data_IF_560861340852
#
_entry.id   IF_560861340852
#
_cell.length_a   1.000
_cell.length_b   1.000
_cell.length_c   1.000
_cell.angle_alpha   90.00
_cell.angle_beta   90.00
_cell.angle_gamma   90.00
#
_symmetry.space_group_name_H-M   'P 1'
#
loop_
_entity.id
_entity.type
_entity.pdbx_description
1 polymer ?
#
# COMPACT_ATOMS: atom_id res chain seq x y z
N UNK A 1 -33.48 22.69 -27.32
CA UNK A 1 -32.60 21.62 -27.87
C UNK A 1 -31.84 21.39 -26.61
N UNK A 2 -30.92 20.37 -25.84
CA UNK A 2 -30.15 20.25 -25.08
C UNK A 2 -28.15 20.63 -25.70
N UNK A 3 -27.23 21.10 -25.40
CA UNK A 3 -26.51 20.90 -26.25
C UNK A 3 -25.89 20.21 -26.76
N UNK A 4 -25.44 19.88 -27.81
CA UNK A 4 -24.82 18.23 -28.25
C UNK A 4 -23.56 18.31 -27.54
N UNK A 5 -23.03 16.97 -27.57
CA UNK A 5 -21.40 17.20 -26.70
C UNK A 5 -20.76 17.30 -27.68
N UNK A 6 -20.12 18.94 -27.15
CA UNK A 6 -18.66 19.27 -27.79
C UNK A 6 -17.96 18.38 -28.20
N UNK A 7 -17.37 18.06 -29.21
CA UNK A 7 -16.34 17.21 -29.76
C UNK A 7 -14.82 17.66 -29.05
N UNK A 8 -14.16 17.21 -28.35
CA UNK A 8 -13.27 17.23 -28.05
C UNK A 8 -12.22 17.97 -28.29
N UNK A 9 -11.91 19.56 -28.46
CA UNK A 9 -10.94 20.27 -29.16
C UNK A 9 -9.97 20.57 -27.99
N UNK A 10 -9.11 20.11 -28.53
CA UNK A 10 -7.44 20.33 -28.24
C UNK A 10 -6.93 21.68 -27.92
N UNK A 11 -7.97 21.96 -27.32
CA UNK A 11 -7.92 23.72 -26.32
C UNK A 11 -7.75 23.82 -24.96
N UNK A 12 -9.03 22.93 -24.35
CA UNK A 12 -9.15 23.04 -23.16
C UNK A 12 -8.37 21.81 -22.58
N UNK A 13 -7.92 22.01 -21.25
CA UNK A 13 -7.51 21.26 -20.53
C UNK A 13 -8.67 20.15 -19.72
N UNK A 14 -8.55 18.70 -19.83
CA UNK A 14 -9.27 17.40 -19.45
C UNK A 14 -9.57 18.37 -17.55
N UNK A 15 -10.90 18.42 -17.38
CA UNK A 15 -11.53 18.75 -15.78
C UNK A 15 -10.98 17.82 -14.87
N UNK A 16 -10.84 18.19 -13.90
CA UNK A 16 -10.57 17.12 -12.25
C UNK A 16 -11.94 16.22 -12.38
N UNK A 17 -11.56 15.14 -12.12
CA UNK A 17 -12.47 13.57 -12.17
C UNK A 17 -12.88 13.60 -13.48
N UNK A 18 -12.10 14.02 -14.74
CA UNK A 18 -12.39 12.92 -15.69
C UNK A 18 -11.68 11.61 -15.85
N UNK A 19 -12.44 10.68 -16.65
CA UNK A 19 -11.62 9.47 -16.77
C UNK A 19 -11.24 9.50 -18.68
N UNK A 20 -9.78 8.97 -18.46
CA UNK A 20 -9.36 9.06 -20.11
C UNK A 20 -8.41 7.64 -19.64
N UNK A 21 -7.94 7.44 -20.89
CA UNK A 21 -7.28 5.97 -21.24
C UNK A 21 -5.62 7.24 -21.52
N UNK A 22 -4.65 5.68 -21.04
CA UNK A 22 -3.57 5.89 -20.88
C UNK A 22 -2.95 5.99 -22.44
N UNK A 23 -2.13 7.29 -23.35
CA UNK A 23 -1.38 6.51 -24.35
C UNK A 23 0.30 6.15 -24.36
N UNK A 24 0.81 6.00 -22.77
CA UNK A 24 1.90 5.59 -22.65
C UNK A 24 2.21 4.63 -21.44
N UNK A 25 2.92 4.05 -20.93
CA UNK A 25 2.68 3.15 -20.22
C UNK A 25 3.44 3.97 -18.71
N UNK A 26 2.87 4.31 -17.78
CA UNK A 26 3.24 5.13 -16.24
C UNK A 26 3.68 4.60 -14.90
N UNK A 27 4.42 4.95 -14.53
CA UNK A 27 4.52 4.65 -13.12
C UNK A 27 4.22 5.10 -12.34
N UNK A 28 3.65 4.89 -10.92
CA UNK A 28 3.03 5.56 -9.72
C UNK A 28 3.63 5.08 -8.53
N UNK A 29 3.00 5.74 -7.56
CA UNK A 29 2.80 5.11 -5.87
C UNK A 29 1.69 4.91 -5.79
N UNK A 30 1.77 4.23 -4.23
CA UNK A 30 0.36 4.22 -3.75
C UNK A 30 -0.39 5.30 -3.11
N UNK A 31 -1.50 5.65 -3.17
CA UNK A 31 -2.10 6.99 -2.46
C UNK A 31 -2.39 6.04 -0.64
N UNK A 32 -2.00 6.52 0.05
CA UNK A 32 -1.40 6.10 1.27
C UNK A 32 -1.43 4.85 1.57
N UNK A 33 -0.05 3.61 1.18
CA UNK A 33 0.66 2.92 1.29
C UNK A 33 0.53 2.48 2.77
N UNK A 34 0.45 1.90 3.04
CA UNK A 34 0.44 0.67 4.56
C UNK A 34 1.94 0.25 4.51
N UNK A 35 2.69 0.18 5.48
CA UNK A 35 4.12 0.35 5.67
C UNK A 35 4.56 -0.20 5.32
N UNK A 36 4.18 -1.72 4.80
CA UNK A 36 4.80 -2.90 3.78
C UNK A 36 4.88 -2.46 2.38
N UNK A 37 4.53 -1.28 2.58
CA UNK A 37 4.43 -1.38 1.08
C UNK A 37 5.05 0.35 0.51
N UNK A 38 5.34 0.89 1.27
CA UNK A 38 6.00 1.89 1.19
C UNK A 38 7.45 2.32 0.53
N UNK A 39 7.48 3.39 -0.36
CA UNK A 39 8.52 3.50 -1.09
C UNK A 39 8.49 2.39 -2.78
N UNK A 40 7.40 1.55 -3.01
CA UNK A 40 6.99 0.37 -4.31
C UNK A 40 6.62 1.65 -5.24
N UNK A 41 7.13 1.11 -6.60
CA UNK A 41 6.09 1.37 -7.79
C UNK A 41 5.42 0.54 -8.26
N UNK A 42 4.31 1.38 -8.75
CA UNK A 42 3.34 0.07 -9.67
C UNK A 42 3.33 0.71 -11.10
N UNK A 43 3.05 0.07 -11.81
CA UNK A 43 3.02 0.12 -13.96
C UNK A 43 1.14 0.08 -14.19
N UNK A 44 1.06 1.30 -14.90
CA UNK A 44 -0.24 1.45 -15.39
C UNK A 44 0.08 1.03 -17.24
N UNK A 45 -0.20 -0.27 -17.19
CA UNK A 45 -0.13 -0.18 -18.54
C UNK A 45 -0.69 0.97 -19.92
N UNK A 46 -0.40 1.31 -20.96
CA UNK A 46 -1.02 2.08 -22.15
C UNK A 46 -2.25 1.19 -21.92
N UNK A 47 -3.34 2.56 -22.12
CA UNK A 47 -4.47 1.63 -22.59
C UNK A 47 -5.02 1.83 -21.18
N UNK A 48 -4.63 2.01 -20.06
CA UNK A 48 -5.20 1.91 -18.58
C UNK A 48 -6.09 2.99 -18.03
N UNK A 49 -7.00 2.56 -18.19
CA UNK A 49 -8.18 3.79 -17.32
C UNK A 49 -7.89 4.87 -16.08
N UNK A 50 -7.45 5.87 -15.98
CA UNK A 50 -7.18 6.51 -15.10
C UNK A 50 -8.10 7.87 -15.32
N UNK A 51 -8.18 8.16 -13.99
CA UNK A 51 -8.73 9.66 -13.31
C UNK A 51 -8.29 10.59 -13.07
N UNK A 52 -8.56 11.82 -13.89
CA UNK A 52 -7.79 13.25 -13.30
C UNK A 52 -8.02 13.58 -12.12
N UNK A 53 -7.04 14.13 -11.31
CA UNK A 53 -7.08 14.07 -9.45
C UNK A 53 -6.88 15.90 -9.28
N UNK A 54 -5.69 16.42 -10.59
CA UNK A 54 -5.71 17.45 -10.41
C UNK A 54 -4.54 18.02 -11.60
N UNK A 55 -5.12 19.40 -12.35
CA UNK A 55 -4.33 19.59 -13.23
C UNK A 55 -3.90 21.24 -13.18
N UNK A 56 -2.66 21.11 -13.37
CA UNK A 56 -2.04 22.55 -13.06
C UNK A 56 -1.12 23.06 -14.59
N UNK A 57 -0.74 24.50 -14.44
CA UNK A 57 0.05 25.16 -15.21
C UNK A 57 1.50 23.90 -15.19
N UNK A 58 2.14 23.29 -16.47
CA UNK A 58 3.68 23.05 -16.52
C UNK A 58 4.58 23.92 -16.44
N UNK A 59 4.38 25.60 -16.57
CA UNK A 59 5.14 26.59 -17.04
C UNK A 59 5.01 27.60 -15.52
N UNK A 60 5.78 27.43 -14.75
CA UNK A 60 5.80 28.86 -13.75
C UNK A 60 6.07 29.72 -14.27
N UNK A 61 5.45 30.19 -15.29
CA UNK A 61 5.86 31.79 -15.47
C UNK A 61 4.91 32.96 -15.37
N UNK A 62 5.11 33.65 -14.72
CA UNK A 62 4.91 35.09 -13.93
C UNK A 62 3.35 35.61 -14.48
N UNK A 63 2.99 35.07 -16.17
CA UNK A 63 2.15 34.88 -16.50
C UNK A 63 0.76 34.56 -16.54
N UNK A 64 -0.40 35.42 -16.19
CA UNK A 64 -2.11 35.06 -16.21
C UNK A 64 -2.15 34.40 -17.73
N UNK A 65 -1.44 33.72 -18.56
CA UNK A 65 -2.26 33.37 -19.70
C UNK A 65 -2.99 31.97 -19.07
N UNK A 66 -4.17 31.73 -19.51
CA UNK A 66 -5.40 30.79 -19.06
C UNK A 66 -4.77 29.31 -19.43
N UNK A 67 -5.50 28.73 -18.42
CA UNK A 67 -4.74 26.71 -18.86
C UNK A 67 -5.90 26.61 -19.65
N UNK A 68 -4.54 25.99 -20.81
CA UNK A 68 -5.22 25.49 -21.61
C UNK A 68 -4.67 23.76 -21.71
N UNK A 69 -5.64 22.92 -22.67
CA UNK A 69 -4.57 22.02 -23.46
C UNK A 69 -3.07 21.37 -23.21
N UNK A 70 -2.52 22.49 -24.09
CA UNK A 70 -1.51 22.76 -24.33
C UNK A 70 -0.06 22.93 -23.01
N UNK A 71 -0.61 23.95 -22.24
CA UNK A 71 0.26 24.21 -21.14
C UNK A 71 0.04 23.25 -19.82
N UNK A 72 -1.31 22.55 -19.75
CA UNK A 72 -1.56 21.24 -18.83
C UNK A 72 -0.55 20.16 -18.11
N UNK A 73 -0.66 20.24 -16.92
CA UNK A 73 -0.14 19.04 -16.58
C UNK A 73 -0.97 18.75 -15.40
N UNK A 74 -0.84 16.78 -15.89
CA UNK A 74 -2.00 15.89 -15.37
C UNK A 74 -1.41 15.37 -14.20
N UNK A 75 -2.44 15.21 -12.78
CA UNK A 75 -1.86 14.16 -12.06
C UNK A 75 -3.20 13.25 -12.39
N UNK A 76 -2.95 12.01 -12.17
CA UNK A 76 -3.90 11.07 -12.60
C UNK A 76 -3.58 9.52 -11.34
N UNK A 77 -5.18 9.27 -11.10
CA UNK A 77 -4.98 8.37 -9.95
C UNK A 77 -5.52 6.98 -10.93
N UNK A 78 -5.34 5.41 -10.96
CA UNK A 78 -5.42 4.75 -10.97
C UNK A 78 -5.64 3.22 -9.98
N UNK A 79 -6.55 2.42 -10.16
CA UNK A 79 -6.54 1.26 -9.46
C UNK A 79 -5.68 0.12 -9.42
N UNK A 80 -4.91 -0.57 -9.07
CA UNK A 80 -4.17 -1.71 -8.90
C UNK A 80 -4.45 -2.55 -8.06
N UNK A 81 -4.65 -3.87 -8.75
CA UNK A 81 -4.76 -4.80 -7.74
C UNK A 81 -2.68 -5.54 -7.14
N UNK A 82 -3.01 -5.68 -6.01
CA UNK A 82 -1.55 -5.68 -5.27
C UNK A 82 -1.54 -7.11 -4.26
N UNK A 83 -1.08 -8.23 -4.27
CA UNK A 83 -1.05 -9.26 -3.44
C UNK A 83 -0.43 -8.20 -1.97
N UNK A 84 -1.43 -8.48 -1.20
CA UNK A 84 -1.43 -7.49 0.48
C UNK A 84 -1.18 -9.17 1.22
N UNK A 85 -0.22 -8.76 2.43
CA UNK A 85 -0.13 -9.98 3.22
C UNK A 85 -1.15 -9.67 4.17
N UNK A 86 -2.65 -10.43 4.67
CA UNK A 86 -3.46 -9.57 5.75
C UNK A 86 -3.31 -10.69 6.73
N UNK A 87 -3.91 -10.09 7.74
CA UNK A 87 -4.17 -10.97 9.27
C UNK A 87 -5.30 -12.04 8.35
N UNK A 88 -5.13 -13.24 8.58
CA UNK A 88 -6.05 -14.91 8.32
C UNK A 88 -7.02 -14.43 9.88
N UNK A 89 -7.97 -13.91 9.72
CA UNK A 89 -8.95 -14.56 10.97
C UNK A 89 -8.36 -13.57 12.23
N UNK A 90 -9.01 -13.92 13.23
CA UNK A 90 -8.64 -13.93 14.71
C UNK A 90 -7.00 -14.13 15.08
N UNK A 91 -6.52 -13.27 16.48
CA UNK A 91 -4.73 -13.91 16.71
C UNK A 91 -5.12 -15.31 17.16
N UNK A 92 -3.69 -15.62 17.34
CA UNK A 92 -3.92 -16.67 17.65
C UNK A 92 -3.95 -16.86 19.11
N UNK A 93 -5.25 -16.99 19.86
CA UNK A 93 -5.51 -16.70 21.27
C UNK A 93 -4.89 -17.98 22.16
N UNK A 94 -4.26 -18.69 21.75
CA UNK A 94 -3.48 -20.01 22.95
C UNK A 94 -2.14 -19.61 23.05
N UNK A 95 -1.89 -18.57 22.97
CA UNK A 95 -0.33 -18.38 23.14
C UNK A 95 0.58 -17.10 23.07
N UNK A 96 0.79 -16.17 23.85
CA UNK A 96 2.01 -15.47 23.36
C UNK A 96 3.48 -15.74 22.79
N UNK A 97 3.54 -14.91 21.65
CA UNK A 97 5.05 -16.28 21.08
C UNK A 97 5.97 -15.01 21.16
N UNK A 98 7.14 -15.64 21.98
CA UNK A 98 8.34 -14.85 22.05
C UNK A 98 9.20 -14.38 21.16
N UNK A 99 9.56 -12.72 21.40
CA UNK A 99 10.84 -12.26 20.48
C UNK A 99 11.39 -12.92 19.85
N UNK A 100 12.24 -13.80 20.78
CA UNK A 100 13.45 -14.68 20.39
C UNK A 100 12.93 -15.93 19.03
N UNK A 101 11.62 -16.07 19.21
CA UNK A 101 10.86 -17.32 18.25
C UNK A 101 10.33 -16.48 16.92
N UNK A 102 10.65 -15.05 16.46
CA UNK A 102 10.61 -14.26 15.70
C UNK A 102 11.42 -13.75 14.74
N UNK A 103 11.26 -13.79 13.81
CA UNK A 103 12.22 -13.24 12.52
C UNK A 103 11.72 -12.33 11.20
N UNK A 104 12.33 -11.43 10.91
CA UNK A 104 12.09 -10.61 9.83
C UNK A 104 11.98 -11.23 8.45
N UNK A 105 12.72 -12.33 8.64
CA UNK A 105 13.28 -13.11 7.21
C UNK A 105 13.57 -14.57 7.76
N UNK A 106 12.67 -15.82 6.89
CA UNK A 106 13.35 -16.93 7.06
C UNK A 106 14.57 -17.61 7.83
N UNK A 107 14.46 -18.51 8.70
CA UNK A 107 15.95 -18.92 9.40
C UNK A 107 16.86 -17.68 9.90
N UNK A 108 16.44 -16.08 9.87
CA UNK A 108 17.02 -15.58 10.97
C UNK A 108 16.90 -15.04 12.64
N UNK A 109 17.41 -14.34 12.90
CA UNK A 109 17.04 -14.03 14.15
C UNK A 109 16.14 -12.82 14.67
N UNK A 110 15.71 -12.55 15.46
CA UNK A 110 15.11 -11.78 15.89
C UNK A 110 15.31 -10.02 15.43
N UNK A 111 14.89 -9.39 15.20
CA UNK A 111 15.02 -7.89 14.57
C UNK A 111 14.26 -6.72 15.99
N UNK A 112 14.75 -5.54 15.96
CA UNK A 112 13.99 -4.83 17.13
C UNK A 112 12.86 -4.01 16.54
N UNK A 113 12.74 -4.07 15.06
CA UNK A 113 11.60 -3.81 14.21
C UNK A 113 10.16 -3.99 14.82
N UNK A 114 10.34 -5.76 15.25
CA UNK A 114 9.22 -6.38 15.87
C UNK A 114 8.23 -6.29 16.50
N UNK A 115 8.46 -4.93 17.39
CA UNK A 115 7.43 -4.42 18.55
C UNK A 115 6.42 -3.60 17.82
N UNK A 116 5.91 -3.52 16.84
CA UNK A 116 4.92 -2.75 15.82
C UNK A 116 3.93 -3.89 15.26
N UNK A 117 2.84 -4.10 15.86
CA UNK A 117 1.66 -4.03 15.14
C UNK A 117 1.57 -3.95 13.34
N UNK A 118 1.01 -5.39 12.79
CA UNK A 118 1.08 -5.09 11.53
C UNK A 118 2.19 -5.80 10.91
N UNK A 119 3.42 -5.89 11.62
CA UNK A 119 4.87 -6.24 11.15
C UNK A 119 4.27 -7.62 10.72
N UNK A 120 5.03 -7.87 9.48
CA UNK A 120 5.09 -9.72 8.62
C UNK A 120 6.31 -9.79 9.43
N UNK A 121 6.14 -11.43 9.94
CA UNK A 121 7.73 -12.15 10.57
C UNK A 121 7.48 -13.57 10.00
N UNK A 122 8.27 -14.60 10.69
CA UNK A 122 8.40 -15.67 10.72
C UNK A 122 8.63 -16.43 11.56
N UNK A 123 8.42 -17.55 11.81
CA UNK A 123 8.29 -18.18 12.85
C UNK A 123 10.00 -19.15 12.80
N UNK A 124 10.89 -18.68 13.97
CA UNK A 124 12.07 -19.48 14.34
C UNK A 124 12.05 -20.76 14.49
N UNK A 125 11.05 -20.93 15.52
CA UNK A 125 10.93 -22.34 16.30
C UNK A 125 9.38 -22.85 15.83
N UNK A 126 9.15 -23.98 16.11
CA UNK A 126 8.01 -24.50 15.62
C UNK A 126 6.72 -23.90 16.80
N UNK A 127 5.90 -24.09 16.63
CA UNK A 127 4.99 -22.75 17.47
C UNK A 127 3.53 -23.82 18.16
N UNK A 128 3.27 -24.42 18.99
CA UNK A 128 2.34 -24.59 19.29
C UNK A 128 0.58 -23.89 19.95
N UNK A 129 -0.27 -24.00 18.99
CA UNK A 129 -1.33 -23.37 19.64
C UNK A 129 -2.31 -24.81 19.98
N UNK A 130 -3.30 -23.67 20.84
CA UNK A 130 -4.61 -24.51 20.68
C UNK A 130 -6.26 -23.55 20.53
N UNK A 131 -6.41 -24.24 19.61
CA UNK A 131 -7.62 -23.36 18.63
C UNK A 131 -8.58 -24.41 18.26
N UNK A 132 -9.42 -24.78 19.13
CA UNK A 132 -10.89 -25.53 18.52
C UNK A 132 -9.49 -27.21 17.92
N UNK A 133 -8.49 -28.01 18.88
CA UNK A 133 -7.79 -28.31 19.02
C UNK A 133 -6.49 -28.01 19.11
N UNK A 134 -5.22 -28.85 19.23
CA UNK A 134 -3.97 -28.69 19.14
C UNK A 134 -3.21 -28.89 17.58
N UNK A 135 -2.43 -27.31 16.86
CA UNK A 135 -1.96 -27.46 15.98
C UNK A 135 -1.08 -26.72 16.58
N UNK A 136 0.11 -27.21 15.13
CA UNK A 136 1.70 -26.75 15.48
C UNK A 136 1.82 -26.06 14.01
N UNK A 137 2.49 -24.87 14.18
CA UNK A 137 2.66 -24.30 13.17
C UNK A 137 4.17 -24.86 12.83
N UNK A 138 4.79 -24.95 11.61
CA UNK A 138 6.48 -25.34 11.86
C UNK A 138 7.01 -24.11 11.49
N UNK A 139 8.68 -24.25 12.07
CA UNK A 139 9.43 -23.29 11.44
C UNK A 139 9.13 -22.40 9.97
N UNK A 140 9.11 -21.65 9.89
CA UNK A 140 9.47 -20.47 8.57
C UNK A 140 8.15 -20.32 8.50
N UNK A 141 6.75 -20.41 9.27
CA UNK A 141 5.46 -20.18 8.71
C UNK A 141 5.49 -18.83 8.58
N UNK A 142 5.01 -17.93 7.97
CA UNK A 142 4.52 -16.37 7.97
C UNK A 142 3.47 -16.16 9.00
N UNK A 143 3.53 -15.24 9.89
CA UNK A 143 2.55 -15.00 10.22
C UNK A 143 3.14 -13.12 10.19
N UNK A 144 1.64 -12.58 11.10
CA UNK A 144 1.60 -11.40 11.33
C UNK A 144 1.14 -11.15 12.82
N UNK A 145 2.06 -10.06 13.63
CA UNK A 145 2.33 -9.31 14.78
C UNK A 145 0.84 -8.61 14.85
N UNK A 146 -0.76 -9.39 15.61
CA UNK A 146 -1.56 -8.79 15.65
C UNK A 146 -1.73 -7.46 16.68
N UNK A 147 -1.29 -7.77 17.47
CA UNK A 147 -0.87 -6.44 19.06
C UNK A 147 0.50 -6.26 18.95
N UNK A 148 0.93 -4.65 19.47
CA UNK A 148 2.17 -4.32 19.84
C UNK A 148 2.52 -5.78 21.25
N UNK A 149 3.73 -5.20 21.22
CA UNK A 149 4.74 -5.85 21.82
C UNK A 149 3.92 -5.84 23.94
N UNK A 150 4.00 -7.17 24.32
CA UNK A 150 3.89 -6.97 25.42
C UNK A 150 5.15 -7.52 26.43
N UNK A 151 5.08 -7.44 28.03
CA UNK A 151 5.65 -8.60 28.23
C UNK A 151 5.01 -10.15 29.22
N UNK A 152 5.36 -11.08 28.46
CA UNK A 152 4.57 -12.10 29.67
C UNK A 152 3.61 -12.06 30.81
N UNK A 153 3.67 -10.86 31.51
CA UNK A 153 2.55 -10.46 32.33
C UNK A 153 1.31 -9.42 31.94
N UNK A 154 1.93 -8.64 31.05
CA UNK A 154 0.72 -7.90 30.19
C UNK A 154 1.02 -6.80 30.52
N UNK A 155 1.50 -6.58 31.72
CA UNK A 155 1.58 -5.06 32.72
C UNK A 155 2.54 -3.97 32.18
N UNK A 156 3.42 -4.41 31.09
CA UNK A 156 4.25 -3.04 30.95
C UNK A 156 4.24 -2.55 29.72
N UNK A 157 4.37 -1.26 29.78
CA UNK A 157 4.05 -0.42 28.24
C UNK A 157 4.54 -0.96 27.38
N UNK A 158 4.21 -0.13 26.09
CA UNK A 158 5.05 -0.91 24.99
C UNK A 158 6.66 -0.64 25.02
N UNK A 159 6.63 1.01 24.83
CA UNK A 159 8.37 1.63 24.86
C UNK A 159 9.23 0.82 25.82
N UNK A 160 9.10 0.56 27.03
CA UNK A 160 9.78 0.14 27.97
C UNK A 160 9.85 -1.40 28.03
N UNK A 161 9.52 -2.24 26.86
CA UNK A 161 9.82 -3.75 27.20
C UNK A 161 11.08 -3.77 26.28
N UNK A 162 12.07 -4.99 26.69
CA UNK A 162 13.09 -4.97 26.48
C UNK A 162 13.06 -6.20 25.28
N UNK A 163 13.71 -6.16 24.25
CA UNK A 163 13.73 -7.45 23.47
C UNK A 163 13.34 -8.79 23.65
N UNK A 164 14.21 -9.05 25.04
CA UNK A 164 13.84 -10.54 25.40
C UNK A 164 12.84 -11.06 26.47
N UNK A 165 12.03 -9.33 26.89
CA UNK A 165 10.97 -9.71 28.18
C UNK A 165 9.63 -9.79 26.72
N UNK A 166 10.32 -9.55 25.53
CA UNK A 166 9.08 -8.79 24.52
C UNK A 166 8.39 -10.33 23.94
N UNK A 167 6.85 -10.35 24.08
CA UNK A 167 5.98 -11.67 23.49
C UNK A 167 5.05 -11.08 22.52
N UNK A 168 4.04 -11.76 21.68
CA UNK A 168 3.27 -10.89 20.78
C UNK A 168 2.34 -11.87 20.79
N UNK A 169 1.26 -11.27 20.33
CA UNK A 169 0.10 -11.90 19.85
C UNK A 169 0.09 -11.65 17.96
N UNK A 170 0.36 -13.06 17.69
CA UNK A 170 0.37 -13.58 16.17
C UNK A 170 -0.95 -14.13 15.54
N UNK A 171 -1.20 -13.66 14.07
CA UNK A 171 -1.85 -14.48 13.67
C UNK A 171 -1.10 -14.78 12.03
N UNK A 172 -2.19 -16.03 12.01
CA UNK A 172 -2.09 -16.83 10.60
C UNK A 172 -1.92 -15.16 9.13
N UNK A 173 -1.28 -14.98 8.43
CA UNK A 173 -0.84 -14.61 7.01
C UNK A 173 -2.05 -14.99 6.04
N UNK A 174 -2.70 -14.34 5.22
CA UNK A 174 -3.66 -14.80 3.75
C UNK A 174 -2.56 -14.06 3.12
N UNK A 175 -2.40 -14.20 1.68
CA UNK A 175 -2.13 -13.08 0.74
C UNK A 175 -3.80 -13.37 -0.31
N UNK A 176 -4.07 -12.01 0.02
CA UNK A 176 -4.80 -11.33 -0.42
C UNK A 176 -5.39 -10.45 -1.73
N UNK A 177 -5.62 -10.26 -2.87
CA UNK A 177 -5.24 -9.28 -4.17
C UNK A 177 -6.34 -8.21 -3.67
N UNK A 178 -5.75 -7.25 -2.93
CA UNK A 178 -6.10 -6.11 -2.82
C UNK A 178 -6.54 -4.94 -3.80
N UNK A 179 -7.15 -4.41 -3.87
CA UNK A 179 -6.87 -2.67 -4.77
C UNK A 179 -6.79 -1.71 -3.65
N UNK A 180 -5.62 -1.17 -4.66
CA UNK A 180 -5.31 0.29 -3.79
C UNK A 180 -5.34 1.41 -5.11
N UNK A 181 -5.40 2.36 -5.01
CA UNK A 181 -4.95 3.92 -5.61
C UNK A 181 -3.68 3.98 -5.80
N UNK A 182 -3.45 4.41 -6.53
CA UNK A 182 -1.83 4.78 -7.08
C UNK A 182 -2.09 6.18 -8.22
N UNK A 183 -1.18 6.70 -7.45
CA UNK A 183 -0.80 8.18 -8.61
C UNK A 183 0.08 8.11 -8.85
N UNK A 184 0.50 8.66 -10.10
CA UNK A 184 1.59 9.26 -10.66
C UNK A 184 2.43 10.27 -9.53
N UNK A 185 4.16 10.25 -9.54
CA UNK A 185 4.62 10.85 -8.74
C UNK A 185 4.64 12.41 -8.87
N UNK A 186 4.94 12.81 -7.79
CA UNK A 186 4.73 14.61 -8.14
C UNK A 186 5.81 14.91 -8.50
N UNK A 187 6.07 15.95 -9.56
CA UNK A 187 6.88 16.35 -10.24
C UNK A 187 6.89 15.45 -12.06
N UNK A 188 5.96 14.41 -12.07
CA UNK A 188 5.93 13.25 -13.12
C UNK A 188 4.69 13.72 -13.75
N UNK A 189 4.34 14.92 -14.05
CA UNK A 189 2.79 15.32 -14.53
C UNK A 189 2.75 14.80 -15.81
N UNK A 190 1.40 14.11 -16.52
CA UNK A 190 1.18 13.88 -17.63
C UNK A 190 1.01 14.84 -18.31
N UNK A 191 1.33 15.01 -19.61
CA UNK A 191 1.19 16.04 -20.80
C UNK A 191 -0.32 15.32 -21.21
N UNK A 192 -1.25 16.66 -22.28
CA UNK A 192 -2.39 15.87 -22.76
C UNK A 192 -2.26 15.08 -23.72
N UNK A 193 -1.58 15.13 -25.01
CA UNK A 193 -0.97 13.96 -25.26
C UNK A 193 -0.67 12.20 -24.96
N UNK A 194 -0.58 12.40 -23.73
CA UNK A 194 -0.11 11.14 -23.02
C UNK A 194 -1.49 10.46 -22.47
N UNK A 195 -2.63 11.39 -22.84
CA UNK A 195 -4.10 10.82 -22.23
C UNK A 195 -5.00 11.10 -23.69
N UNK A 196 -5.97 10.26 -23.37
CA UNK A 196 -7.20 10.06 -24.43
C UNK A 196 -8.64 9.72 -23.53
N UNK A 197 -9.52 10.95 -24.29
CA UNK A 197 -10.78 10.45 -23.73
C UNK A 197 -11.43 8.72 -24.16
N UNK A 198 -11.70 7.94 -23.56
CA UNK A 198 -12.89 6.98 -23.69
C UNK A 198 -13.16 6.51 -24.70
#
# INVERSE_FOLDING_TARGET
MPPRPETPTTNKPYPKGTICRLRIAVKGKLVNPPPSLWGAYYDAPKGSLVRIQDVSALVNTGSTEPLTAANAGYRVHWTTTIPAVVQNGDPIDSGRVRHSALSTRVGGGPSIDLHRKGTVVYLTQAFNYNFRGSHTLPVGTQVIIAEPATTFTGRTPYYSIRPNDACYSVALTMVENRSYEVSNPSGHLLYHDSLALP
#
